data_IF_184822552927
#
_entry.id   IF_184822552927
#
_cell.length_a   1.000
_cell.length_b   1.000
_cell.length_c   1.000
_cell.angle_alpha   90.00
_cell.angle_beta   90.00
_cell.angle_gamma   90.00
#
_symmetry.space_group_name_H-M   'P 1'
#
loop_
_entity.id
_entity.type
_entity.pdbx_description
1 polymer ?
#
# COMPACT_ATOMS: atom_id res chain seq x y z
N UNK A 1 8.42 15.56 14.18
CA UNK A 1 6.86 15.46 13.11
C UNK A 1 6.84 14.09 12.54
N UNK A 2 6.07 13.88 12.66
CA UNK A 2 5.67 12.25 11.95
C UNK A 2 5.84 12.59 10.30
N UNK A 3 6.38 11.59 9.53
CA UNK A 3 6.56 11.74 8.40
C UNK A 3 5.49 11.67 7.03
N UNK A 4 5.62 12.27 5.96
CA UNK A 4 4.32 12.23 5.04
C UNK A 4 4.04 10.66 4.49
N UNK A 5 2.91 10.53 4.60
CA UNK A 5 2.69 9.02 3.38
C UNK A 5 1.95 9.98 1.82
N UNK A 6 2.59 8.58 1.13
CA UNK A 6 1.94 8.98 -0.15
C UNK A 6 1.45 7.50 -0.99
N UNK A 7 0.12 7.92 -1.05
CA UNK A 7 -0.54 6.68 -1.12
C UNK A 7 -1.36 6.81 -2.76
N UNK A 8 -0.79 5.81 -3.66
CA UNK A 8 -1.00 6.00 -4.86
C UNK A 8 -1.52 4.79 -5.23
N UNK A 9 -2.88 5.09 -5.91
CA UNK A 9 -3.46 3.89 -6.48
C UNK A 9 -3.05 3.07 -7.11
N UNK A 10 -2.15 3.07 -8.34
CA UNK A 10 -1.61 1.99 -9.18
C UNK A 10 -1.40 2.72 -10.15
N UNK A 11 -0.85 2.42 -11.62
CA UNK A 11 -0.70 2.61 -12.88
C UNK A 11 -0.02 4.03 -12.65
N UNK A 12 0.89 4.66 -11.96
CA UNK A 12 1.30 6.46 -11.99
C UNK A 12 1.97 6.82 -13.58
N UNK A 13 1.48 6.70 -14.75
CA UNK A 13 2.50 6.80 -15.86
C UNK A 13 1.74 8.07 -16.06
N UNK A 14 0.64 8.97 -16.02
CA UNK A 14 0.53 9.63 -16.45
C UNK A 14 0.18 10.75 -14.92
N UNK A 15 0.44 10.55 -13.92
CA UNK A 15 0.60 11.47 -12.73
C UNK A 15 1.78 10.99 -11.89
N UNK A 16 2.27 10.74 -12.71
CA UNK A 16 3.86 10.28 -11.73
C UNK A 16 4.75 11.17 -11.46
N UNK A 17 4.10 12.36 -12.56
CA UNK A 17 5.32 13.84 -12.12
C UNK A 17 5.11 14.24 -10.92
N UNK A 18 3.40 14.34 -10.81
CA UNK A 18 2.97 15.31 -9.33
C UNK A 18 3.40 14.35 -8.32
N UNK A 19 3.03 12.97 -8.57
CA UNK A 19 3.22 12.05 -7.39
C UNK A 19 4.78 11.75 -6.80
N UNK A 20 5.57 11.72 -7.87
CA UNK A 20 7.03 10.95 -7.52
C UNK A 20 7.65 12.47 -6.88
N UNK A 21 7.29 13.42 -7.42
CA UNK A 21 7.82 14.87 -7.51
C UNK A 21 7.58 15.08 -5.74
N UNK A 22 6.51 14.79 -5.68
CA UNK A 22 5.92 15.08 -3.72
C UNK A 22 6.39 14.19 -3.37
N UNK A 23 6.69 12.74 -3.79
CA UNK A 23 7.19 11.86 -2.65
C UNK A 23 9.18 12.53 -2.32
N UNK A 24 9.80 12.52 -3.19
CA UNK A 24 10.95 13.65 -3.58
C UNK A 24 11.17 14.65 -2.35
N UNK A 25 10.05 15.49 -2.95
CA UNK A 25 10.23 16.80 -1.89
C UNK A 25 9.79 16.34 -0.21
N UNK A 26 8.99 15.17 0.01
CA UNK A 26 8.79 15.08 1.43
C UNK A 26 10.10 14.14 2.18
N UNK A 27 10.57 13.71 1.12
CA UNK A 27 11.55 12.63 1.52
C UNK A 27 13.15 13.59 1.64
N UNK A 28 12.90 14.91 1.55
CA UNK A 28 14.03 15.42 1.98
C UNK A 28 14.74 16.47 0.22
N UNK A 29 13.80 15.93 -0.87
CA UNK A 29 14.58 16.86 -2.26
C UNK A 29 15.37 16.12 -2.70
N UNK A 30 15.94 16.94 -3.73
CA UNK A 30 16.96 15.78 -4.91
C UNK A 30 18.13 15.12 -4.27
N UNK A 31 18.80 15.40 -2.80
CA UNK A 31 19.47 14.82 -1.96
C UNK A 31 19.14 13.91 -1.10
N UNK A 32 17.78 13.46 -1.48
CA UNK A 32 16.92 12.44 -0.50
C UNK A 32 17.82 10.71 -0.71
N UNK A 33 18.09 10.19 0.56
CA UNK A 33 18.58 8.62 0.16
C UNK A 33 16.78 7.99 0.06
N UNK A 34 16.95 7.01 -1.02
CA UNK A 34 15.64 6.22 -1.33
C UNK A 34 15.66 4.58 -1.16
N UNK A 35 15.02 4.07 -0.58
CA UNK A 35 14.65 2.95 -0.72
C UNK A 35 13.51 2.02 -0.73
N UNK A 36 13.63 0.96 -2.14
CA UNK A 36 13.04 0.59 -2.63
C UNK A 36 12.33 -0.63 -2.42
N UNK A 37 10.77 -1.09 -1.97
CA UNK A 37 10.68 -2.12 -1.40
C UNK A 37 10.22 -2.97 -2.57
N UNK A 38 10.43 -3.58 -3.41
CA UNK A 38 9.94 -4.47 -4.28
C UNK A 38 9.37 -5.51 -3.72
N UNK A 39 9.30 -6.14 -2.47
CA UNK A 39 8.45 -7.22 -2.06
C UNK A 39 7.42 -7.84 -2.68
N UNK A 40 6.61 -7.06 -2.90
CA UNK A 40 5.16 -6.89 -3.59
C UNK A 40 5.75 -7.96 -5.25
N UNK A 41 6.18 -7.61 -5.62
CA UNK A 41 6.24 -8.51 -7.27
C UNK A 41 6.54 -9.39 -7.62
N UNK A 42 6.77 -10.56 -6.91
CA UNK A 42 7.24 -11.92 -6.68
C UNK A 42 8.15 -12.16 -7.82
N UNK A 43 8.74 -11.39 -8.24
CA UNK A 43 9.42 -11.56 -9.43
C UNK A 43 10.32 -10.54 -10.04
N UNK A 44 11.76 -10.52 -11.01
CA UNK A 44 12.62 -9.42 -11.20
C UNK A 44 12.88 -8.02 -10.63
N UNK A 45 13.80 -8.44 -9.31
CA UNK A 45 13.37 -7.08 -8.61
C UNK A 45 14.54 -5.93 -9.06
N UNK A 46 15.50 -6.75 -9.57
CA UNK A 46 16.27 -5.49 -10.44
C UNK A 46 15.56 -4.62 -11.70
N UNK A 47 14.96 -5.42 -12.49
CA UNK A 47 14.44 -4.79 -13.21
C UNK A 47 13.43 -3.53 -12.74
N UNK A 48 12.24 -4.37 -11.57
CA UNK A 48 11.26 -3.26 -11.20
C UNK A 48 12.16 -2.21 -10.35
N UNK A 49 13.27 -2.50 -9.62
CA UNK A 49 13.57 -1.29 -9.25
C UNK A 49 14.37 -0.24 -9.74
N UNK A 50 15.10 -0.79 -10.77
CA UNK A 50 15.22 0.22 -11.70
C UNK A 50 14.82 0.67 -12.43
N UNK A 51 13.32 0.43 -12.84
CA UNK A 51 11.96 1.23 -13.38
C UNK A 51 12.02 2.46 -12.08
N UNK A 52 11.36 1.93 -11.03
CA UNK A 52 11.54 2.89 -10.30
C UNK A 52 12.58 4.12 -9.60
N UNK A 53 13.84 3.46 -10.00
CA UNK A 53 14.80 4.37 -9.86
C UNK A 53 14.53 5.43 -10.98
N UNK A 54 14.74 5.35 -11.74
CA UNK A 54 14.65 5.63 -13.21
C UNK A 54 13.91 6.98 -12.92
N UNK A 55 12.34 6.32 -12.57
CA UNK A 55 10.88 7.41 -12.26
C UNK A 55 11.71 8.22 -11.55
N UNK A 56 12.19 8.02 -10.59
CA UNK A 56 12.53 9.02 -9.70
C UNK A 56 13.89 10.29 -9.92
N UNK A 57 14.57 9.86 -10.40
CA UNK A 57 15.61 10.20 -11.44
C UNK A 57 14.97 11.45 -12.14
N UNK A 58 14.02 11.14 -13.33
CA UNK A 58 13.37 11.72 -13.88
C UNK A 58 12.68 12.95 -13.55
N UNK A 59 12.05 12.59 -11.89
CA UNK A 59 11.34 13.59 -11.21
C UNK A 59 12.38 14.42 -10.73
N UNK A 60 13.39 14.41 -10.75
CA UNK A 60 14.94 15.63 -10.22
C UNK A 60 15.47 14.87 -8.74
N UNK A 61 15.27 13.67 -8.35
CA UNK A 61 15.98 12.85 -7.77
C UNK A 61 17.49 12.27 -8.01
N UNK A 62 18.56 12.38 -7.23
CA UNK A 62 20.06 12.76 -7.42
C UNK A 62 20.23 11.88 -8.10
N UNK A 63 21.46 11.31 -8.85
CA UNK A 63 21.76 9.79 -9.34
C UNK A 63 22.05 8.84 -8.62
N UNK A 64 21.80 7.59 -8.43
CA UNK A 64 22.48 6.91 -7.22
C UNK A 64 21.72 7.12 -6.05
N UNK A 65 20.54 7.54 -5.78
CA UNK A 65 20.39 7.82 -4.19
C UNK A 65 19.04 6.88 -4.16
N UNK A 66 18.70 6.17 -5.13
CA UNK A 66 17.93 5.01 -5.03
C UNK A 66 19.06 3.25 -4.09
N UNK A 67 18.47 2.61 -3.16
CA UNK A 67 18.54 1.65 -2.88
C UNK A 67 17.38 0.56 -2.98
N UNK A 68 18.26 -1.04 -3.37
CA UNK A 68 17.25 -1.73 -3.02
C UNK A 68 16.97 -2.66 -2.14
N UNK A 69 16.02 -2.71 -1.66
CA UNK A 69 15.47 -3.36 -0.46
C UNK A 69 15.27 -4.91 -0.76
N UNK A 70 16.93 -5.68 -0.63
CA UNK A 70 17.01 -7.23 -0.94
C UNK A 70 15.84 -8.47 -0.10
N UNK A 71 14.62 -8.24 0.45
CA UNK A 71 13.72 -8.73 0.49
C UNK A 71 12.59 -9.24 0.00
N UNK A 72 12.69 -10.33 -0.31
CA UNK A 72 11.60 -11.04 -1.65
C UNK A 72 11.00 -12.53 -0.91
N UNK A 73 9.76 -12.84 -1.69
CA UNK A 73 9.69 -13.80 -1.78
C UNK A 73 11.01 -15.28 -1.83
N UNK A 74 10.32 -16.14 -1.48
CA UNK A 74 11.46 -17.50 -0.76
C UNK A 74 12.34 -17.64 -2.23
N UNK A 75 11.87 -17.64 -3.80
CA UNK A 75 12.34 -18.62 -4.43
C UNK A 75 13.21 -17.39 -5.63
N UNK A 76 12.39 -15.86 -4.89
CA UNK A 76 13.42 -14.87 -6.02
C UNK A 76 14.50 -14.49 -5.39
N UNK A 77 15.23 -14.01 -6.16
CA UNK A 77 16.80 -13.35 -5.83
C UNK A 77 16.91 -12.39 -6.64
N UNK A 78 17.60 -11.11 -6.28
CA UNK A 78 18.32 -10.43 -7.42
C UNK A 78 19.24 -11.02 -7.77
N UNK A 79 20.19 -10.31 -9.54
CA UNK A 79 21.23 -10.69 -9.73
C UNK A 79 22.36 -10.86 -9.09
N UNK A 80 22.73 -10.10 -7.97
CA UNK A 80 23.78 -11.21 -7.02
C UNK A 80 23.17 -12.02 -5.55
N UNK A 81 21.84 -12.59 -6.31
CA UNK A 81 21.75 -13.82 -5.50
C UNK A 81 21.22 -13.22 -4.25
N UNK A 82 21.31 -12.47 -3.43
CA UNK A 82 20.56 -11.99 -2.49
C UNK A 82 19.14 -11.81 -2.42
N UNK A 83 18.60 -12.67 -0.83
CA UNK A 83 16.58 -12.57 -0.69
C UNK A 83 17.24 -12.59 0.79
N UNK A 84 16.24 -12.16 1.87
CA UNK A 84 16.28 -11.91 3.03
C UNK A 84 15.01 -12.01 2.88
N UNK A 85 14.18 -13.29 3.80
CA UNK A 85 13.20 -13.73 3.36
C UNK A 85 11.90 -12.74 4.50
N UNK A 86 12.48 -12.42 5.66
CA UNK A 86 12.00 -11.60 6.72
C UNK A 86 12.43 -10.63 7.24
N UNK A 87 11.58 -10.05 7.46
CA UNK A 87 12.38 -8.68 8.41
C UNK A 87 12.60 -8.85 9.62
N UNK A 88 12.83 -10.16 10.01
CA UNK A 88 13.75 -10.19 11.28
C UNK A 88 14.76 -11.07 10.97
N UNK A 89 15.05 -11.35 9.32
CA UNK A 89 16.90 -11.42 8.96
C UNK A 89 18.14 -10.29 9.54
N UNK A 90 19.01 -11.86 9.93
CA UNK A 90 20.18 -10.85 10.20
C UNK A 90 20.56 -9.69 9.40
N UNK A 91 21.00 -8.53 10.21
CA UNK A 91 21.71 -7.41 9.23
C UNK A 91 20.18 -6.56 8.19
N UNK A 92 19.53 -6.95 8.25
CA UNK A 92 17.84 -6.33 7.45
C UNK A 92 17.55 -4.94 7.90
N UNK A 93 17.38 -4.64 9.05
CA UNK A 93 17.23 -3.41 9.38
C UNK A 93 18.19 -2.17 9.31
N UNK A 94 19.22 -2.72 9.26
CA UNK A 94 20.54 -1.49 8.36
C UNK A 94 20.19 -1.32 7.24
N UNK A 95 19.67 -1.58 6.39
CA UNK A 95 18.96 -1.34 5.25
C UNK A 95 18.32 0.64 5.46
N UNK A 96 17.79 0.14 6.44
CA UNK A 96 16.91 1.55 6.77
C UNK A 96 18.02 2.74 7.34
N UNK A 97 19.14 2.54 7.82
CA UNK A 97 20.35 3.21 8.35
C UNK A 97 20.69 4.53 6.62
N UNK A 98 20.18 5.86 7.50
CA UNK A 98 20.28 6.92 6.23
C UNK A 98 19.55 7.48 5.92
N UNK A 99 18.33 6.34 5.36
CA UNK A 99 17.01 6.53 4.20
C UNK A 99 16.22 7.80 5.18
N UNK A 100 15.90 8.61 4.31
CA UNK A 100 14.73 9.62 4.12
C UNK A 100 13.58 9.54 3.77
N UNK A 101 13.30 8.36 2.89
CA UNK A 101 12.04 7.80 2.27
C UNK A 101 12.24 6.43 1.95
N UNK A 102 11.00 5.71 1.69
CA UNK A 102 10.75 4.21 1.41
C UNK A 102 9.69 4.28 0.85
N UNK A 103 9.78 3.80 -0.61
CA UNK A 103 8.98 3.74 -1.82
C UNK A 103 8.90 1.97 -1.80
N UNK A 104 7.51 1.23 -1.47
CA UNK A 104 6.89 0.51 -1.85
C UNK A 104 6.27 -0.04 -3.01
N UNK A 105 6.52 -1.04 -4.06
CA UNK A 105 5.76 -0.76 -5.21
C UNK A 105 4.94 -1.82 -5.07
N UNK A 106 3.89 -1.77 -6.28
CA UNK A 106 2.75 -3.03 -6.60
C UNK A 106 3.05 -3.72 -7.00
N UNK A 107 2.16 -5.01 -6.39
CA UNK A 107 2.13 -6.76 -6.86
C UNK A 107 1.11 -6.59 -5.85
N UNK A 108 1.90 -7.69 -5.41
CA UNK A 108 0.75 -8.57 -4.16
C UNK A 108 0.93 -8.58 -2.74
N UNK A 109 0.07 -7.45 -2.36
CA UNK A 109 0.56 -7.19 -0.73
C UNK A 109 0.41 -8.25 0.48
N UNK A 110 0.21 -9.41 -0.06
CA UNK A 110 0.53 -10.51 0.92
C UNK A 110 2.09 -11.16 0.74
N UNK A 111 3.08 -10.66 0.14
CA UNK A 111 4.25 -11.02 -0.01
C UNK A 111 4.68 -10.02 1.07
N UNK A 112 4.31 -8.64 1.60
CA UNK A 112 4.74 -7.43 1.95
C UNK A 112 3.96 -8.02 3.68
N UNK A 113 3.21 -8.22 3.49
CA UNK A 113 2.57 -8.81 4.88
C UNK A 113 3.13 -9.54 5.68
N UNK A 114 3.35 -10.95 4.73
CA UNK A 114 4.30 -11.85 5.18
C UNK A 114 6.01 -11.70 5.66
N UNK A 115 6.48 -10.75 4.50
CA UNK A 115 7.71 -10.02 4.73
C UNK A 115 7.88 -9.37 5.96
N UNK A 116 7.28 -8.40 6.89
CA UNK A 116 7.58 -7.26 7.41
C UNK A 116 6.44 -7.61 8.85
N UNK A 117 5.63 -8.22 8.55
CA UNK A 117 4.52 -8.33 10.36
C UNK A 117 4.78 -10.40 10.26
N UNK A 118 4.61 -10.98 11.60
CA UNK A 118 5.19 -12.06 11.99
C UNK A 118 3.93 -12.72 12.00
N UNK A 119 3.55 -14.08 12.06
CA UNK A 119 2.66 -14.97 12.27
C UNK A 119 1.30 -14.42 13.23
N UNK A 120 2.49 -14.08 14.45
CA UNK A 120 1.13 -13.61 15.30
C UNK A 120 0.80 -12.32 15.50
N UNK A 121 1.01 -11.41 14.35
CA UNK A 121 0.24 -10.23 13.81
C UNK A 121 1.31 -9.16 14.60
N UNK A 122 2.82 -9.64 15.10
CA UNK A 122 3.40 -8.50 16.50
C UNK A 122 4.47 -8.23 14.76
N UNK A 123 4.70 -6.80 15.10
CA UNK A 123 5.86 -6.60 14.07
C UNK A 123 7.49 -7.21 13.99
N UNK A 124 7.95 -7.49 13.03
CA UNK A 124 9.38 -7.24 12.26
C UNK A 124 10.36 -6.69 13.13
N UNK A 125 11.52 -6.66 13.42
CA UNK A 125 13.04 -5.84 13.73
C UNK A 125 12.61 -4.81 12.23
N UNK A 126 12.22 -5.02 11.34
CA UNK A 126 12.34 -4.08 10.30
C UNK A 126 11.09 -3.17 10.16
N UNK A 127 10.19 -3.94 10.36
CA UNK A 127 8.86 -2.92 10.63
C UNK A 127 8.66 -1.73 11.38
N UNK A 128 9.47 -2.60 13.05
CA UNK A 128 9.40 -2.09 14.29
C UNK A 128 10.60 -0.43 14.30
N UNK A 129 11.50 -0.70 13.64
CA UNK A 129 12.36 0.26 12.97
C UNK A 129 11.98 1.15 12.32
N UNK A 130 11.29 0.77 10.94
CA UNK A 130 10.56 1.62 10.15
C UNK A 130 9.46 2.84 11.15
N UNK A 131 8.59 1.72 11.87
CA UNK A 131 7.45 2.94 12.25
C UNK A 131 8.65 3.65 13.38
N UNK A 132 9.65 3.52 13.72
CA UNK A 132 10.30 4.74 14.46
C UNK A 132 11.13 5.86 13.71
N UNK A 133 11.53 5.58 12.48
CA UNK A 133 12.12 6.36 11.69
C UNK A 133 10.66 7.16 10.83
N UNK A 134 9.83 7.01 10.62
CA UNK A 134 8.13 7.51 10.51
C UNK A 134 8.00 8.31 11.25
N UNK A 135 7.64 7.84 12.66
CA UNK A 135 7.64 8.67 13.47
C UNK A 135 8.63 10.29 13.79
N UNK A 136 9.67 9.51 13.80
CA UNK A 136 11.20 10.77 13.30
C UNK A 136 11.00 11.79 12.09
N UNK A 137 9.85 11.53 10.91
CA UNK A 137 9.97 12.17 9.49
C UNK A 137 9.91 11.65 8.26
N UNK A 138 10.60 10.14 8.27
CA UNK A 138 10.90 9.53 7.14
C UNK A 138 9.35 9.64 6.44
N UNK A 139 9.50 9.61 5.36
CA UNK A 139 8.21 9.74 3.76
C UNK A 139 8.24 8.11 3.85
N UNK A 140 6.78 7.90 3.98
CA UNK A 140 6.44 6.43 3.32
C UNK A 140 5.62 6.35 2.16
N UNK A 141 6.32 6.34 0.81
CA UNK A 141 5.08 6.14 -0.42
C UNK A 141 4.52 4.61 -0.74
N UNK A 142 3.81 4.37 -1.93
CA UNK A 142 4.03 3.08 -2.42
C UNK A 142 2.85 3.42 -3.57
N UNK A 143 2.80 2.68 -4.28
CA UNK A 143 1.36 2.14 -5.17
C UNK A 143 1.19 1.07 -5.09
N UNK A 144 -0.52 0.89 -5.48
CA UNK A 144 -1.19 -0.42 -5.60
C UNK A 144 -0.85 -1.24 -4.20
N UNK A 145 -0.54 -2.50 -4.79
CA UNK A 145 -0.28 -3.07 -2.92
C UNK A 145 0.74 -2.36 -2.12
N UNK A 146 1.68 -1.21 -2.74
CA UNK A 146 2.42 -0.26 -1.52
C UNK A 146 1.11 0.29 -1.07
N UNK A 147 -0.36 0.47 -1.93
CA UNK A 147 -1.32 1.44 -0.88
C UNK A 147 -1.73 0.92 0.23
N UNK A 148 -2.22 -0.33 -0.42
CA UNK A 148 -2.80 -1.13 0.31
C UNK A 148 -2.17 -1.37 1.60
N UNK A 149 -1.11 -1.81 1.87
CA UNK A 149 -0.34 -2.31 3.15
C UNK A 149 -0.52 -0.61 3.97
N UNK A 150 -0.53 0.40 3.62
CA UNK A 150 -0.75 1.41 4.27
C UNK A 150 -1.70 1.47 5.78
N UNK A 151 -2.86 0.85 5.29
CA UNK A 151 -4.45 0.11 6.35
C UNK A 151 -3.70 -0.31 7.08
N UNK A 152 -4.13 -0.03 8.02
CA UNK A 152 -4.17 -0.91 9.49
C UNK A 152 -5.12 -1.62 9.25
N UNK A 153 -6.49 -1.83 8.75
CA UNK A 153 -7.25 -3.05 8.54
C UNK A 153 -7.07 -3.03 6.84
N UNK A 154 -6.48 -3.83 6.42
CA UNK A 154 -6.02 -3.85 4.82
C UNK A 154 -6.71 -4.89 3.93
N UNK A 155 -7.36 -4.78 2.70
CA UNK A 155 -7.73 -5.48 1.84
C UNK A 155 -6.89 -6.22 1.37
N UNK A 156 -6.74 -7.75 1.66
CA UNK A 156 -5.58 -8.33 1.65
C UNK A 156 -5.90 -9.03 -0.56
N UNK A 157 -7.30 -9.13 -0.69
CA UNK A 157 -7.89 -9.76 -1.82
C UNK A 157 -9.24 -9.52 -2.09
N UNK A 158 -9.61 -9.94 -3.10
CA UNK A 158 -10.82 -10.13 -3.65
C UNK A 158 -11.52 -9.40 -4.38
N UNK A 159 -12.80 -9.66 -4.85
CA UNK A 159 -13.67 -8.62 -6.21
C UNK A 159 -14.90 -8.63 -5.13
N UNK A 160 -15.97 -7.61 -5.45
CA UNK A 160 -17.31 -7.54 -5.47
C UNK A 160 -18.06 -8.26 -6.14
N UNK A 161 -17.79 -9.30 -7.02
CA UNK A 161 -18.83 -10.68 -6.74
C UNK A 161 -18.20 -11.77 -5.64
N UNK A 162 -16.64 -11.42 -5.20
CA UNK A 162 -16.66 -12.60 -4.36
C UNK A 162 -17.28 -11.98 -3.03
N UNK A 163 -17.98 -10.61 -2.64
CA UNK A 163 -18.14 -10.07 -1.54
C UNK A 163 -19.89 -10.86 -1.29
N UNK A 164 -20.18 -10.74 -3.11
CA UNK A 164 -21.81 -11.28 -2.68
C UNK A 164 -22.21 -13.35 -2.68
N UNK A 165 -20.91 -13.69 -3.48
CA UNK A 165 -21.07 -14.88 -3.78
C UNK A 165 -20.05 -16.10 -2.63
N UNK A 166 -19.11 -15.52 -1.91
CA UNK A 166 -18.09 -16.36 -1.23
C UNK A 166 -18.02 -15.34 0.81
N UNK A 167 -17.56 -16.37 1.50
CA UNK A 167 -17.21 -15.75 2.92
C UNK A 167 -16.52 -15.04 2.24
N UNK A 168 -16.47 -14.15 3.90
CA UNK A 168 -15.22 -13.13 3.65
C UNK A 168 -14.31 -13.34 4.80
N UNK A 169 -12.94 -13.47 4.45
CA UNK A 169 -11.42 -14.29 4.69
C UNK A 169 -11.02 -13.67 5.53
N UNK A 170 -10.76 -13.72 6.73
CA UNK A 170 -10.02 -12.73 8.27
C UNK A 170 -8.68 -13.28 7.80
N UNK A 171 -7.63 -13.69 7.30
CA UNK A 171 -6.39 -14.67 7.29
C UNK A 171 -6.11 -14.68 5.91
N UNK A 172 -4.75 -14.62 5.52
CA UNK A 172 -4.23 -15.23 4.36
C UNK A 172 -4.22 -17.13 4.35
N UNK A 173 -4.66 -17.70 5.39
CA UNK A 173 -5.00 -19.07 5.11
C UNK A 173 -5.31 -19.45 4.02
N UNK A 174 -4.54 -20.69 3.57
CA UNK A 174 -5.16 -21.41 2.72
C UNK A 174 -4.93 -19.82 0.90
N UNK A 175 -4.47 -19.18 1.25
CA UNK A 175 -4.08 -18.48 0.07
C UNK A 175 -3.42 -18.63 -1.11
N UNK A 176 -2.98 -19.77 -1.03
CA UNK A 176 -1.84 -19.64 -2.17
C UNK A 176 -2.32 -20.73 -2.47
N UNK A 177 -3.33 -21.55 -2.20
CA UNK A 177 -3.91 -22.61 -2.87
C UNK A 177 -5.52 -21.62 -3.60
N UNK A 178 -5.36 -20.55 -3.11
CA UNK A 178 -6.87 -19.55 -3.57
C UNK A 178 -6.50 -19.12 -4.60
N UNK A 179 -5.01 -18.62 -5.20
CA UNK A 179 -4.35 -18.31 -6.17
C UNK A 179 -4.02 -19.12 -7.21
N UNK A 180 -3.49 -20.75 -6.73
CA UNK A 180 -3.51 -21.69 -7.80
C UNK A 180 -4.82 -22.03 -8.44
N UNK A 181 -5.67 -22.04 -7.33
CA UNK A 181 -7.09 -22.48 -8.31
C UNK A 181 -7.73 -21.16 -9.00
N UNK A 182 -7.24 -19.87 -9.16
CA UNK A 182 -7.61 -18.82 -9.45
C UNK A 182 -9.06 -18.60 -9.93
N UNK A 183 -10.15 -18.60 -8.73
CA UNK A 183 -11.53 -18.65 -9.06
C UNK A 183 -12.09 -17.63 -9.41
N UNK A 184 -13.65 -17.40 -10.61
CA UNK A 184 -13.83 -16.26 -11.04
C UNK A 184 -14.17 -15.09 -10.24
N UNK A 185 -14.22 -15.53 -8.93
CA UNK A 185 -15.17 -14.62 -7.92
C UNK A 185 -14.20 -14.94 -6.56
N UNK A 186 -13.32 -14.54 -6.67
CA UNK A 186 -12.54 -14.78 -5.24
C UNK A 186 -13.30 -13.71 -4.17
N UNK A 187 -12.74 -14.74 -3.26
CA UNK A 187 -13.38 -14.05 -1.98
C UNK A 187 -12.62 -13.12 -1.21
N UNK A 188 -13.50 -11.78 -0.75
CA UNK A 188 -13.11 -10.69 0.44
C UNK A 188 -11.99 -11.30 0.95
N UNK A 189 -10.56 -10.88 1.42
CA UNK A 189 -9.62 -11.36 2.17
C UNK A 189 -9.51 -9.87 2.86
N UNK A 190 -9.88 -9.91 4.23
CA UNK A 190 -9.50 -8.38 5.12
C UNK A 190 -8.78 -8.89 6.31
N UNK A 191 -7.36 -8.29 6.43
CA UNK A 191 -6.17 -8.72 7.03
C UNK A 191 -5.25 -7.68 7.78
N UNK A 192 -4.27 -7.50 8.58
CA UNK A 192 -3.54 -6.92 9.30
C UNK A 192 -2.55 -6.27 8.13
N UNK A 193 -2.54 -4.89 7.75
CA UNK A 193 -1.74 -3.82 7.02
C UNK A 193 -0.42 -3.92 8.02
N UNK A 194 0.17 -2.86 7.30
CA UNK A 194 1.63 -1.63 7.98
C UNK A 194 1.02 -0.93 9.17
N UNK A 195 -0.63 -0.49 8.51
CA UNK A 195 -0.93 0.43 9.29
C UNK A 195 -0.27 1.81 9.61
N UNK A 196 0.24 2.14 8.91
CA UNK A 196 0.46 4.01 8.86
C UNK A 196 -0.21 4.96 8.28
N UNK A 197 -1.21 4.63 7.83
CA UNK A 197 -2.35 5.39 7.41
C UNK A 197 -3.95 5.08 8.85
N UNK A 198 -4.02 6.05 9.33
CA UNK A 198 -4.71 5.97 10.78
C UNK A 198 -6.06 6.41 10.27
N UNK A 199 -6.55 6.48 9.27
CA UNK A 199 -7.80 7.31 9.19
C UNK A 199 -8.80 5.91 8.56
N UNK A 200 -8.79 5.03 7.86
CA UNK A 200 -9.62 4.13 7.56
C UNK A 200 -8.73 2.90 6.32
N UNK A 201 -9.24 2.07 6.06
CA UNK A 201 -9.08 1.53 5.14
C UNK A 201 -8.84 2.11 3.13
N UNK A 202 -7.90 1.57 2.76
CA UNK A 202 -7.01 1.88 1.73
C UNK A 202 -8.09 1.08 0.61
N UNK A 203 -7.96 1.21 -0.93
CA UNK A 203 -8.52 0.45 -1.64
C UNK A 203 -7.53 1.22 -2.59
N UNK A 204 -7.24 0.89 -4.06
CA UNK A 204 -6.44 1.39 -5.12
C UNK A 204 -7.24 0.38 -6.14
N UNK A 205 -6.55 1.36 -7.82
CA UNK A 205 -6.92 1.02 -8.73
C UNK A 205 -8.75 0.69 -8.93
N UNK A 206 -9.08 1.94 -8.31
CA UNK A 206 -10.61 2.25 -7.99
C UNK A 206 -11.52 2.55 -8.88
N UNK A 207 -11.42 3.25 -9.62
CA UNK A 207 -11.95 3.44 -10.80
C UNK A 207 -12.09 2.32 -12.21
N UNK A 208 -10.62 1.60 -11.94
CA UNK A 208 -10.16 1.24 -13.35
C UNK A 208 -10.88 -0.38 -13.04
N UNK A 209 -11.17 -0.46 -11.85
CA UNK A 209 -11.83 -1.89 -11.21
C UNK A 209 -13.31 -1.77 -10.44
N UNK A 210 -14.07 -3.17 -10.40
CA UNK A 210 -15.06 -2.84 -10.12
C UNK A 210 -15.11 -2.91 -8.53
N UNK A 211 -14.73 -2.07 -7.72
CA UNK A 211 -14.22 -2.22 -6.38
C UNK A 211 -14.67 -1.67 -5.01
N UNK A 212 -15.79 -0.79 -5.63
CA UNK A 212 -16.64 -0.21 -4.36
C UNK A 212 -17.33 -0.74 -3.51
N UNK A 213 -17.91 -2.16 -3.80
CA UNK A 213 -18.75 -2.98 -2.66
C UNK A 213 -17.75 -3.82 -1.84
N UNK A 214 -16.50 -4.09 -1.98
CA UNK A 214 -15.59 -4.94 -1.36
C UNK A 214 -14.95 -3.69 -0.64
N UNK A 215 -15.12 -2.59 -1.28
CA UNK A 215 -14.49 -1.56 0.36
C UNK A 215 -15.90 -1.20 1.37
N UNK A 216 -16.65 -0.79 0.63
CA UNK A 216 -17.59 -0.37 1.57
C UNK A 216 -17.67 -1.96 2.48
N UNK A 217 -18.10 -3.23 2.25
CA UNK A 217 -17.83 -4.83 2.88
C UNK A 217 -16.51 -4.45 4.06
N UNK A 218 -15.68 -4.26 3.39
CA UNK A 218 -14.42 -3.98 4.32
C UNK A 218 -14.62 -3.20 5.20
N UNK A 219 -14.92 -1.75 5.46
CA UNK A 219 -15.60 -0.95 5.94
C UNK A 219 -16.29 -1.30 7.60
N UNK A 220 -17.35 -2.29 6.92
CA UNK A 220 -18.29 -2.80 8.17
C UNK A 220 -17.83 -4.35 8.27
N UNK A 221 -16.68 -4.83 7.85
CA UNK A 221 -16.22 -5.75 8.73
C UNK A 221 -15.12 -5.19 9.48
N UNK A 222 -14.38 -4.14 9.44
CA UNK A 222 -13.04 -4.15 10.02
C UNK A 222 -13.49 -3.89 11.38
N UNK A 223 -12.53 -5.06 11.90
CA UNK A 223 -12.05 -5.07 13.05
C UNK A 223 -11.44 -4.13 13.90
N UNK A 224 -10.79 -3.22 13.64
CA UNK A 224 -10.54 -2.07 14.50
C UNK A 224 -11.71 -1.14 14.57
N UNK A 225 -13.22 -1.39 13.93
CA UNK A 225 -14.04 -0.27 14.13
C UNK A 225 -13.79 1.05 13.23
N UNK A 226 -12.77 1.13 12.52
CA UNK A 226 -12.60 2.09 11.41
C UNK A 226 -13.68 2.05 10.16
N UNK A 227 -14.43 3.27 9.98
CA UNK A 227 -15.70 2.67 9.34
C UNK A 227 -15.29 4.04 8.15
N UNK A 228 -14.57 4.51 7.56
CA UNK A 228 -13.98 4.92 6.44
C UNK A 228 -13.17 4.32 5.48
N UNK A 229 -13.32 4.12 4.57
CA UNK A 229 -12.70 3.71 3.17
C UNK A 229 -12.07 4.72 2.36
N UNK A 230 -10.84 4.53 1.82
CA UNK A 230 -10.51 5.73 1.03
C UNK A 230 -9.82 4.78 -0.43
N UNK A 231 -10.48 5.38 -1.24
CA UNK A 231 -10.17 4.76 -2.93
C UNK A 231 -9.63 5.16 -3.31
N UNK A 232 -8.59 5.01 -4.26
CA UNK A 232 -7.50 5.57 -5.14
C UNK A 232 -7.72 5.82 -6.29
N UNK A 233 -7.87 6.28 -7.18
CA UNK A 233 -7.80 5.99 -8.75
C UNK A 233 -5.99 5.82 -9.46
N UNK A 234 -6.17 5.27 -10.37
CA UNK A 234 -4.55 5.09 -11.07
C UNK A 234 -4.55 6.30 -11.34
N UNK A 235 -3.21 6.82 -11.70
CA UNK A 235 -2.43 8.08 -11.80
C UNK A 235 -3.07 9.08 -10.90
N UNK A 236 -3.54 8.73 -9.51
CA UNK A 236 -3.70 9.40 -8.36
C UNK A 236 -3.03 9.21 -7.01
N UNK A 237 -3.12 9.62 -5.95
CA UNK A 237 -2.30 9.67 -4.77
C UNK A 237 -2.82 10.75 -4.13
N UNK A 238 -2.78 10.05 -2.74
CA UNK A 238 -2.71 10.85 -1.42
C UNK A 238 -1.43 11.50 -1.37
N UNK A 239 -1.60 12.49 -0.80
CA UNK A 239 -0.19 12.52 0.47
C UNK A 239 -1.26 13.25 2.22
N UNK A 240 -0.70 12.44 2.91
CA UNK A 240 -1.10 12.70 4.22
C UNK A 240 -0.49 12.87 5.12
N UNK A 241 -0.48 14.30 5.59
CA UNK A 241 0.42 14.74 6.92
C UNK A 241 -0.01 15.07 7.66
N UNK A 242 0.52 15.08 9.07
CA UNK A 242 0.04 15.97 10.21
C UNK A 242 -2.18 16.22 10.36
N UNK A 243 -2.35 14.81 10.00
CA UNK A 243 -4.24 15.05 9.80
C UNK A 243 -4.25 15.69 8.70
N UNK A 244 -3.86 16.02 7.80
CA UNK A 244 -4.47 16.44 6.26
C UNK A 244 -3.93 15.72 5.27
N UNK A 245 -5.15 15.69 4.09
CA UNK A 245 -4.75 15.19 3.22
C UNK A 245 -5.12 16.09 1.91
N UNK A 246 -4.22 15.57 1.16
CA UNK A 246 -3.96 16.46 -0.31
C UNK A 246 -3.98 15.33 -1.44
N UNK A 247 -5.11 15.89 -2.16
CA UNK A 247 -4.85 14.66 -3.44
C UNK A 247 -3.82 15.29 -4.90
N UNK A 248 -2.98 14.39 -5.00
CA UNK A 248 -2.40 14.50 -6.61
C UNK A 248 -2.46 13.51 -7.73
N UNK A 249 -2.24 13.96 -8.83
CA UNK A 249 -2.45 13.33 -10.11
C UNK A 249 -3.56 13.50 -10.60
N UNK A 250 -4.04 13.15 -11.54
CA UNK A 250 -5.10 13.38 -12.46
C UNK A 250 -6.41 12.61 -12.51
N UNK A 251 -6.59 11.41 -11.69
CA UNK A 251 -7.59 11.32 -11.35
C UNK A 251 -8.66 11.49 -10.01
N UNK A 252 -9.19 10.61 -9.27
CA UNK A 252 -9.58 11.12 -7.68
C UNK A 252 -9.89 10.07 -6.41
N UNK A 253 -9.70 10.76 -5.47
CA UNK A 253 -9.65 9.96 -4.16
C UNK A 253 -11.04 9.73 -3.80
N UNK A 254 -11.71 8.49 -3.61
CA UNK A 254 -13.25 8.50 -2.88
C UNK A 254 -12.67 7.93 -1.48
N UNK A 255 -13.85 9.05 -0.49
CA UNK A 255 -14.26 8.66 0.70
C UNK A 255 -15.47 7.73 0.64
N UNK A 256 -15.76 6.34 1.17
CA UNK A 256 -16.42 5.65 1.29
C UNK A 256 -16.79 6.26 2.86
N UNK A 257 -18.04 6.53 3.21
CA UNK A 257 -18.25 6.89 4.42
C UNK A 257 -19.55 5.76 5.30
N UNK A 258 -18.93 4.83 5.98
CA UNK A 258 -20.11 4.06 6.11
C UNK A 258 -20.73 4.21 7.95
N UNK A 259 -20.13 5.59 8.32
CA UNK A 259 -20.25 6.06 10.17
C UNK A 259 -21.72 5.85 9.82
N UNK A 260 -22.61 6.15 9.46
CA UNK A 260 -24.00 6.07 9.49
C UNK A 260 -24.99 4.96 8.92
N UNK A 261 -24.05 4.23 7.83
CA UNK A 261 -25.04 3.38 7.18
C UNK A 261 -25.05 1.90 7.61
N UNK A 262 -26.04 1.63 7.36
CA UNK A 262 -26.40 0.59 8.02
C UNK A 262 -26.44 -1.03 6.48
N UNK A 263 -26.13 -2.00 7.48
CA UNK A 263 -26.17 -3.28 6.98
C UNK A 263 -27.29 -4.09 6.67
N UNK A 264 -27.99 -3.98 5.61
CA UNK A 264 -29.16 -4.88 5.32
C UNK A 264 -28.84 -6.31 5.66
N UNK A 265 -28.11 -6.78 4.33
CA UNK A 265 -27.83 -7.96 4.30
C UNK A 265 -26.26 -8.36 3.42
N UNK A 266 -25.71 -8.88 3.38
CA UNK A 266 -24.84 -9.29 2.43
C UNK A 266 -24.41 -8.36 1.44
N UNK A 267 -23.77 -7.18 0.53
CA UNK A 267 -23.81 -6.71 -0.43
C UNK A 267 -25.17 -5.70 -0.37
N UNK A 268 -26.06 -5.51 0.54
CA UNK A 268 -27.22 -4.57 0.38
C UNK A 268 -26.80 -3.68 1.62
N UNK A 269 -26.53 -2.24 1.30
CA UNK A 269 -26.47 -1.50 2.20
C UNK A 269 -27.35 0.15 1.80
N UNK A 270 -27.24 0.92 3.56
CA UNK A 270 -28.21 1.54 2.84
C UNK A 270 -27.46 2.99 3.77
N UNK A 271 -27.48 4.02 3.20
CA UNK A 271 -27.01 5.29 3.66
C UNK A 271 -25.52 5.24 3.94
N UNK A 272 -25.05 4.96 3.14
CA UNK A 272 -23.74 5.17 2.39
C UNK A 272 -22.97 6.32 1.91
N UNK A 273 -22.26 7.28 2.56
CA UNK A 273 -21.46 8.44 1.92
C UNK A 273 -20.73 8.39 1.15
N UNK A 274 -20.65 9.13 -0.11
CA UNK A 274 -19.27 8.68 -1.19
C UNK A 274 -19.44 10.46 -1.29
N UNK A 275 -17.86 10.48 -1.67
CA UNK A 275 -17.18 11.50 -1.61
C UNK A 275 -16.20 11.58 -2.75
N UNK A 276 -15.81 12.57 -3.60
CA UNK A 276 -15.09 12.38 -4.91
C UNK A 276 -14.12 13.74 -4.33
N UNK A 277 -12.59 13.71 -4.21
CA UNK A 277 -11.82 14.69 -4.01
C UNK A 277 -10.63 14.81 -5.44
N UNK A 278 -10.07 15.77 -5.77
CA UNK A 278 -10.03 15.76 -7.02
C UNK A 278 -8.63 16.38 -6.25
N UNK A 279 -7.59 16.42 -7.23
CA UNK A 279 -6.03 17.17 -7.59
C UNK A 279 -6.33 18.47 -6.82
N UNK A 280 -5.53 19.17 -5.47
CA UNK A 280 -5.69 20.29 -5.04
C UNK A 280 -6.90 20.48 -4.10
N UNK A 281 -7.83 19.32 -3.58
CA UNK A 281 -8.96 19.53 -2.64
C UNK A 281 -7.79 18.63 -1.44
N UNK A 282 -8.18 19.20 -0.29
CA UNK A 282 -7.72 18.82 1.10
C UNK A 282 -8.72 18.62 2.08
#
# INVERSE_FOLDING_TARGET
MEGALIVAGGNIDTGKEQILSEFIRQSGGPAASILVAVTASGSHPDDIFEYIATCLEDQGLGPGQCRLLPLYEKNVRDRQGRNLLTGDAPGIAQYLDGISGIWFTGGDQYYVRKAFVREDGSDTKLLARLRALHAEGLCIGGSSAGAAIMSRTMIGGGSNKGVLHRETLFSYEGYDQLCEEDPPCPPLIITGGLGFFPCGVVDQHFDARPRLLRLIEACFMNPSGQRLGFAVSEDTAFCYQAGSLTVLGAGSVYVVDTRQASRVQKGEYRDVGLMALQAGDS
#
